data_IF_274145043783
#
_entry.id   IF_274145043783
#
_cell.length_a   1.000
_cell.length_b   1.000
_cell.length_c   1.000
_cell.angle_alpha   90.00
_cell.angle_beta   90.00
_cell.angle_gamma   90.00
#
_symmetry.space_group_name_H-M   'P 1'
#
loop_
_entity.id
_entity.type
_entity.pdbx_description
1 polymer ?
#
# COMPACT_ATOMS: atom_id res chain seq x y z
N UNK A 1 6.77 -4.23 -16.34
CA UNK A 1 5.89 -3.95 -16.46
C UNK A 1 4.69 -4.72 -16.73
N UNK A 2 4.80 -5.95 -16.75
CA UNK A 2 3.79 -6.73 -16.51
C UNK A 2 3.60 -7.57 -15.14
N UNK A 3 4.24 -7.39 -14.42
CA UNK A 3 4.39 -7.71 -13.13
C UNK A 3 3.50 -6.58 -12.16
N UNK A 4 3.53 -5.27 -12.44
CA UNK A 4 3.00 -4.27 -11.51
C UNK A 4 1.49 -3.95 -12.17
N UNK A 5 0.93 -5.00 -13.52
CA UNK A 5 -0.68 -3.96 -13.46
C UNK A 5 -1.29 -5.34 -12.24
N UNK A 6 -0.91 -6.65 -12.15
CA UNK A 6 -1.47 -7.25 -10.92
C UNK A 6 -1.73 -7.08 -9.24
N UNK A 7 -0.21 -6.13 -9.20
CA UNK A 7 -0.29 -5.29 -8.19
C UNK A 7 -1.38 -4.17 -7.45
N UNK A 8 -1.31 -3.18 -8.81
CA UNK A 8 -1.93 -1.76 -9.18
C UNK A 8 -3.22 -2.54 -9.07
N UNK A 9 -3.92 -3.48 -9.66
CA UNK A 9 -5.08 -4.17 -9.65
C UNK A 9 -5.67 -4.46 -8.13
N UNK A 10 -4.68 -5.32 -7.55
CA UNK A 10 -5.23 -5.72 -5.93
C UNK A 10 -5.08 -4.91 -4.87
N UNK A 11 -4.09 -3.60 -4.99
CA UNK A 11 -4.14 -2.92 -4.11
C UNK A 11 -5.22 -1.98 -3.89
N UNK A 12 -5.81 -1.77 -5.55
CA UNK A 12 -6.75 -0.68 -5.32
C UNK A 12 -8.35 -1.42 -5.18
N UNK A 13 -8.53 -3.17 -5.78
CA UNK A 13 -9.88 -3.87 -4.54
C UNK A 13 -9.50 -3.51 -3.36
N UNK A 14 -8.63 -4.09 -2.82
CA UNK A 14 -8.50 -3.79 -1.17
C UNK A 14 -8.79 -2.59 -0.66
N UNK A 15 -7.85 -1.47 -1.29
CA UNK A 15 -8.34 -0.33 -0.55
C UNK A 15 -9.94 0.02 -0.40
N UNK A 16 -10.60 0.07 -2.24
CA UNK A 16 -11.55 0.51 -2.50
C UNK A 16 -12.95 -0.37 -1.57
N UNK A 17 -12.54 -1.67 -1.79
CA UNK A 17 -13.45 -2.47 -1.12
C UNK A 17 -13.66 -2.14 0.51
N UNK A 18 -12.40 -1.62 1.33
CA UNK A 18 -11.87 -1.48 2.48
C UNK A 18 -12.88 -0.83 2.95
N UNK A 19 -12.61 0.96 1.77
CA UNK A 19 -13.26 1.98 2.14
C UNK A 19 -14.79 1.24 1.95
N UNK A 20 -15.28 0.84 0.62
CA UNK A 20 -17.09 0.79 1.07
C UNK A 20 -17.81 -0.21 1.74
N UNK A 21 -16.67 -0.77 1.79
CA UNK A 21 -17.44 -1.89 3.49
C UNK A 21 -17.31 -1.23 4.59
N UNK A 22 -16.59 -0.49 4.72
CA UNK A 22 -16.33 0.05 6.19
C UNK A 22 -16.50 1.56 6.71
N UNK A 23 -17.05 2.27 5.60
CA UNK A 23 -17.21 3.82 5.75
C UNK A 23 -18.79 3.95 6.13
N UNK A 24 -20.07 3.26 5.63
CA UNK A 24 -20.96 2.99 5.87
C UNK A 24 -21.45 3.30 7.42
N UNK A 25 -20.43 1.93 8.22
CA UNK A 25 -20.67 1.98 9.64
C UNK A 25 -20.08 2.15 10.42
N UNK A 26 -19.36 3.88 10.37
CA UNK A 26 -18.10 4.35 10.46
C UNK A 26 -18.65 5.55 10.86
N UNK A 27 -18.65 6.22 12.09
CA UNK A 27 -19.10 7.71 12.62
C UNK A 27 -18.26 8.74 11.86
N UNK A 28 -18.79 9.79 11.05
CA UNK A 28 -18.29 10.81 10.36
C UNK A 28 -16.72 11.25 10.49
N UNK A 29 -15.71 11.23 11.11
CA UNK A 29 -14.79 11.00 11.57
C UNK A 29 -14.12 10.17 11.31
N UNK A 30 -14.35 8.64 11.66
CA UNK A 30 -13.80 7.91 11.02
C UNK A 30 -13.66 7.34 9.51
N UNK A 31 -15.10 7.92 9.10
CA UNK A 31 -15.57 7.37 7.80
C UNK A 31 -14.30 8.34 6.53
N UNK A 32 -13.90 10.01 7.49
CA UNK A 32 -13.38 10.86 7.04
C UNK A 32 -11.83 10.04 6.82
N UNK A 33 -11.16 9.60 8.24
CA UNK A 33 -10.32 8.79 8.25
C UNK A 33 -10.25 7.53 7.44
N UNK A 34 -11.09 6.48 7.31
CA UNK A 34 -10.97 5.81 6.05
C UNK A 34 -10.54 6.26 4.56
N UNK A 35 -11.54 7.25 4.07
CA UNK A 35 -11.19 7.90 3.00
C UNK A 35 -10.10 8.48 2.67
N UNK A 36 -9.51 9.30 3.39
CA UNK A 36 -8.12 10.06 3.48
C UNK A 36 -6.99 8.90 3.40
N UNK A 37 -6.91 7.64 4.28
CA UNK A 37 -6.03 6.84 4.50
C UNK A 37 -5.97 5.96 2.67
N UNK A 38 -7.12 6.00 2.53
CA UNK A 38 -7.02 5.18 0.80
C UNK A 38 -6.95 5.95 0.11
N UNK A 39 -6.75 7.30 -0.09
CA UNK A 39 -6.89 7.89 -1.29
C UNK A 39 -5.14 8.15 -1.43
N UNK A 40 -4.72 8.36 0.27
CA UNK A 40 -3.17 8.12 0.24
C UNK A 40 -2.82 7.16 0.39
N UNK A 41 -2.65 5.70 0.46
CA UNK A 41 -2.37 5.08 0.04
C UNK A 41 -1.95 4.35 -1.69
N UNK A 42 -2.60 4.65 -2.02
CA UNK A 42 -3.59 4.55 -3.57
C UNK A 42 -2.56 5.74 -4.60
N UNK A 43 -2.61 6.89 -3.79
CA UNK A 43 -1.67 7.95 -4.54
C UNK A 43 -0.19 7.55 -3.99
N UNK A 44 0.31 6.92 -3.24
CA UNK A 44 1.79 6.74 -2.75
C UNK A 44 2.25 5.37 -2.95
N UNK A 45 1.46 4.01 -2.37
CA UNK A 45 2.22 2.87 -3.15
C UNK A 45 2.15 2.26 -4.11
N UNK A 46 0.89 2.94 -4.77
CA UNK A 46 1.05 2.35 -6.29
C UNK A 46 2.60 2.63 -6.87
N UNK A 47 2.97 4.32 -7.14
CA UNK A 47 3.65 4.30 -7.62
C UNK A 47 5.43 4.03 -7.10
N UNK A 48 5.08 3.97 -5.84
CA UNK A 48 6.32 3.04 -4.95
C UNK A 48 6.53 1.83 -5.35
N UNK A 49 5.79 0.39 -5.32
CA UNK A 49 5.93 -0.37 -5.62
C UNK A 49 6.48 -0.66 -7.46
N UNK A 50 6.11 0.47 -8.29
CA UNK A 50 6.54 0.36 -9.66
C UNK A 50 7.82 1.29 -10.09
N UNK A 51 8.29 2.27 -9.25
CA UNK A 51 9.76 2.15 -9.04
C UNK A 51 10.56 1.49 -8.25
N UNK A 52 10.38 1.03 -6.90
CA UNK A 52 11.15 -0.34 -6.35
C UNK A 52 11.17 -1.67 -6.91
N UNK A 53 10.47 -2.00 -7.96
CA UNK A 53 10.31 -3.10 -8.83
C UNK A 53 11.19 -3.19 -9.94
N UNK A 54 11.54 -1.94 -10.46
CA UNK A 54 12.58 -1.93 -11.58
C UNK A 54 14.01 -1.79 -10.82
N UNK A 55 14.30 -2.03 -9.26
CA UNK A 55 15.59 -2.16 -8.86
C UNK A 55 15.78 -3.24 -7.76
N UNK A 56 14.70 -4.21 -8.21
CA UNK A 56 15.40 -5.52 -7.88
C UNK A 56 15.89 -6.61 -8.61
N UNK A 57 16.71 -6.23 -9.10
CA UNK A 57 17.78 -6.81 -10.51
C UNK A 57 19.16 -6.80 -9.43
N UNK A 58 19.79 -6.78 -8.93
CA UNK A 58 20.55 -6.86 -7.95
C UNK A 58 21.04 -7.07 -6.71
N UNK A 59 21.62 -7.84 -5.78
CA UNK A 59 21.91 -7.66 -4.27
C UNK A 59 21.82 -6.23 -3.39
N UNK A 60 22.80 -5.51 -4.20
CA UNK A 60 22.99 -4.18 -4.11
C UNK A 60 21.61 -3.25 -3.83
N UNK A 61 21.32 -3.69 -5.10
CA UNK A 61 19.86 -2.46 -5.24
C UNK A 61 18.57 -2.79 -4.69
N UNK A 62 18.55 -4.59 -3.97
CA UNK A 62 17.71 -5.04 -3.43
C UNK A 62 17.42 -4.66 -2.16
N UNK A 63 18.72 -4.60 -1.11
CA UNK A 63 18.64 -3.47 -0.18
C UNK A 63 18.04 -1.95 -0.52
N UNK A 64 18.18 -1.28 -1.27
CA UNK A 64 18.28 -0.15 -1.72
C UNK A 64 16.68 0.30 -1.54
N UNK A 65 16.39 -0.97 -2.20
CA UNK A 65 14.12 -1.03 -2.70
C UNK A 65 14.03 -1.07 -1.34
N UNK A 66 14.26 -2.02 -0.52
CA UNK A 66 13.56 -2.27 1.24
C UNK A 66 13.75 -1.01 1.69
N UNK A 67 15.22 -0.29 1.44
CA UNK A 67 15.41 1.10 2.64
C UNK A 67 14.00 1.95 1.99
N UNK A 68 14.11 1.82 1.07
CA UNK A 68 13.10 3.35 -0.02
C UNK A 68 11.97 2.91 0.00
N UNK A 69 11.38 1.60 0.15
CA UNK A 69 9.95 1.33 0.44
C UNK A 69 9.52 1.98 1.63
N UNK A 70 10.50 1.41 3.10
CA UNK A 70 10.32 2.00 4.60
C UNK A 70 10.44 3.47 4.24
N UNK A 71 11.46 3.72 3.96
CA UNK A 71 11.18 5.62 4.18
C UNK A 71 10.26 6.18 3.18
N UNK A 72 10.04 5.50 2.20
CA UNK A 72 8.28 6.32 1.63
C UNK A 72 6.93 6.05 2.41
N UNK A 73 7.33 4.69 2.78
CA UNK A 73 5.94 4.36 4.09
C UNK A 73 6.00 5.04 5.88
N UNK A 74 7.02 5.66 6.01
CA UNK A 74 7.18 6.51 6.82
C UNK A 74 6.95 8.36 6.30
N UNK A 75 7.68 8.76 5.19
CA UNK A 75 7.08 10.09 4.29
C UNK A 75 5.42 10.31 4.35
N UNK A 76 4.64 8.98 3.91
CA UNK A 76 3.29 8.86 3.83
C UNK A 76 2.66 9.03 4.95
N UNK A 77 3.06 8.19 6.14
CA UNK A 77 2.60 8.43 7.42
C UNK A 77 2.52 10.04 7.87
N UNK A 78 3.64 10.49 7.47
CA UNK A 78 3.66 11.94 8.11
C UNK A 78 3.28 13.08 7.15
N UNK A 79 3.46 13.17 5.97
CA UNK A 79 2.43 13.35 4.73
C UNK A 79 0.96 13.49 5.49
N UNK A 80 0.60 12.11 5.27
CA UNK A 80 -0.71 12.17 6.04
C UNK A 80 -1.46 12.76 7.42
N UNK A 81 -0.67 12.53 8.06
CA UNK A 81 -0.66 13.64 9.49
C UNK A 81 -0.73 15.43 9.11
N UNK A 82 0.07 16.00 8.13
CA UNK A 82 -0.10 17.17 8.06
C UNK A 82 -1.11 17.89 7.52
N UNK A 83 -1.05 16.77 5.84
CA UNK A 83 -2.30 16.99 5.50
C UNK A 83 -3.36 16.69 5.78
N UNK A 84 -3.96 15.99 6.10
CA UNK A 84 -5.07 15.43 6.24
C UNK A 84 -5.63 15.38 8.11
N UNK A 85 -4.88 14.86 8.70
CA UNK A 85 -5.13 15.34 9.88
C UNK A 85 -5.67 16.81 10.49
N UNK A 86 -4.47 17.44 10.74
CA UNK A 86 -4.53 18.98 11.11
C UNK A 86 -5.00 19.77 10.62
N UNK A 87 -5.43 19.84 9.10
CA UNK A 87 -6.55 20.48 8.59
C UNK A 87 -7.86 20.23 8.66
N UNK A 88 -7.83 18.15 8.15
CA UNK A 88 -9.76 18.14 8.18
C UNK A 88 -10.39 17.43 9.81
N UNK A 89 -9.57 17.97 11.15
CA UNK A 89 -9.61 17.74 12.54
C UNK A 89 -10.43 16.46 12.39
N UNK A 90 -9.64 15.55 11.49
CA UNK A 90 -9.99 14.24 12.37
C UNK A 90 -8.62 13.62 12.88
N UNK A 91 -9.86 12.72 14.08
CA UNK A 91 -8.73 12.54 14.57
C UNK A 91 -7.29 11.51 15.05
N UNK A 92 -6.10 12.40 15.38
CA UNK A 92 -4.71 11.28 14.53
C UNK A 92 -5.38 9.83 14.44
N UNK A 93 -5.44 8.90 15.98
CA UNK A 93 -5.24 7.43 16.03
C UNK A 93 -6.13 7.13 15.04
N UNK A 94 -7.65 7.43 15.14
CA UNK A 94 -8.13 6.68 13.87
C UNK A 94 -8.09 6.86 12.50
N UNK A 95 -7.06 7.66 12.39
CA UNK A 95 -6.34 8.08 10.52
C UNK A 95 -5.49 7.49 10.95
N UNK A 96 -4.44 7.23 11.71
CA UNK A 96 -2.98 6.18 12.21
C UNK A 96 -3.67 4.93 11.98
N UNK A 97 -4.89 4.38 12.40
CA UNK A 97 -5.40 2.75 12.42
C UNK A 97 -5.63 2.59 10.93
N UNK A 98 -6.67 3.42 10.29
CA UNK A 98 -7.28 3.39 9.25
C UNK A 98 -5.42 3.24 8.01
N UNK A 99 -4.63 3.98 8.10
CA UNK A 99 -3.50 4.02 6.87
C UNK A 99 -2.49 3.07 7.44
N UNK A 100 -2.52 2.66 8.98
CA UNK A 100 -2.12 1.15 9.26
C UNK A 100 -2.49 -0.02 8.72
N UNK A 101 -3.84 0.18 8.87
CA UNK A 101 -4.67 -1.44 7.91
C UNK A 101 -4.52 -1.67 7.13
N UNK A 102 -4.45 -0.26 5.63
CA UNK A 102 -4.39 -0.53 4.71
C UNK A 102 -3.21 -0.70 3.81
N UNK A 103 -1.66 -0.24 4.82
CA UNK A 103 -0.53 -0.51 4.59
C UNK A 103 -0.05 -1.81 4.91
N UNK A 104 -0.42 -2.45 5.97
CA UNK A 104 -0.35 -3.74 5.79
C UNK A 104 -0.98 -4.45 5.37
N UNK A 105 -2.26 -4.32 4.79
CA UNK A 105 -3.33 -5.42 3.72
C UNK A 105 -2.07 -4.91 2.58
N UNK A 106 -1.58 -4.28 1.90
CA UNK A 106 -1.24 -4.07 0.75
C UNK A 106 -0.13 -4.52 0.71
N UNK A 107 0.88 -4.67 1.90
CA UNK A 107 2.20 -5.45 1.76
C UNK A 107 1.82 -7.32 1.61
N UNK A 108 0.73 -7.40 2.53
CA UNK A 108 -0.29 -8.78 2.11
C UNK A 108 -0.11 -9.10 0.98
N UNK A 109 -0.90 -8.53 0.12
CA UNK A 109 -1.28 -8.64 -1.01
C UNK A 109 -0.14 -8.45 -2.08
N UNK A 110 1.38 -7.50 -1.92
CA UNK A 110 2.70 -7.69 -2.49
C UNK A 110 3.06 -8.99 -2.49
N UNK A 111 3.13 -9.48 -1.18
CA UNK A 111 3.89 -10.72 -0.72
C UNK A 111 3.35 -11.83 -1.07
N UNK A 112 2.06 -11.89 -1.07
CA UNK A 112 1.45 -12.97 -1.92
C UNK A 112 1.14 -13.48 -3.24
N UNK A 113 1.53 -12.55 -3.85
CA UNK A 113 1.53 -12.26 -5.49
C UNK A 113 3.16 -12.67 -5.86
N UNK A 114 3.51 -12.21 -4.97
CA UNK A 114 5.31 -12.64 -5.33
C UNK A 114 5.65 -14.27 -4.75
N UNK A 115 5.31 -14.32 -4.20
CA UNK A 115 5.26 -15.92 -3.76
C UNK A 115 4.23 -16.94 -5.19
N UNK A 116 3.27 -16.35 -5.75
CA UNK A 116 2.93 -17.04 -6.25
C UNK A 116 3.44 -16.96 -7.95
N UNK A 117 4.15 -15.95 -8.41
CA UNK A 117 5.49 -15.76 -9.17
C UNK A 117 6.66 -16.56 -9.25
N UNK A 118 6.97 -16.76 -8.19
CA UNK A 118 7.85 -17.72 -7.37
C UNK A 118 7.91 -19.17 -7.79
N UNK A 119 6.67 -19.45 -7.23
CA UNK A 119 5.71 -21.00 -7.90
C UNK A 119 5.63 -21.63 -9.15
N UNK A 120 4.91 -20.27 -9.75
CA UNK A 120 4.88 -20.46 -11.01
C UNK A 120 6.14 -20.45 -11.94
N UNK A 121 7.13 -19.93 -11.61
CA UNK A 121 8.67 -19.73 -12.47
C UNK A 121 9.46 -21.59 -12.45
N UNK A 122 9.27 -22.39 -11.18
CA UNK A 122 9.96 -23.16 -10.86
C UNK A 122 8.85 -24.49 -11.20
N UNK A 123 7.87 -24.09 -11.26
CA UNK A 123 6.65 -25.60 -12.68
C UNK A 123 7.09 -25.00 -14.25
N UNK A 124 7.27 -24.33 -14.42
CA UNK A 124 8.17 -24.15 -15.87
C UNK A 124 9.33 -24.34 -16.24
N UNK A 125 10.39 -24.49 -15.09
CA UNK A 125 11.66 -24.89 -15.33
C UNK A 125 12.14 -26.50 -14.71
N UNK A 126 11.02 -26.95 -13.93
CA UNK A 126 10.66 -28.48 -13.74
C UNK A 126 10.25 -29.45 -15.14
N UNK A 127 9.73 -28.58 -15.85
CA UNK A 127 9.34 -29.68 -16.73
C UNK A 127 9.67 -29.07 -18.19
#
# INVERSE_FOLDING_TARGET
MRRALPFVATAFLVVSSGVLLFAPFLADEGRRAIMWAGILVLGTQIPLHVLTASWRGSNERFVLAIVTGFASRLAVIVLGIVLFVVPSRVEPATFLLALGGFLVSTLFAESFLEQRTLRRKEEVTAG
#
